data_IF_176817973113
#
_entry.id   IF_176817973113
#
_cell.length_a   1.000
_cell.length_b   1.000
_cell.length_c   1.000
_cell.angle_alpha   90.00
_cell.angle_beta   90.00
_cell.angle_gamma   90.00
#
_symmetry.space_group_name_H-M   'P 1'
#
loop_
_entity.id
_entity.type
_entity.pdbx_description
1 polymer ?
#
# COMPACT_ATOMS: atom_id res chain seq x y z
N UNK A 1 23.87 -17.77 -18.99
CA UNK A 1 22.94 -17.64 -18.62
C UNK A 1 22.47 -16.16 -17.80
N UNK A 2 21.62 -15.48 -17.95
CA UNK A 2 21.24 -14.43 -17.00
C UNK A 2 20.47 -14.95 -16.19
N UNK A 3 20.72 -14.77 -14.67
CA UNK A 3 20.17 -15.18 -13.78
C UNK A 3 18.88 -13.45 -13.23
N UNK A 4 18.03 -13.48 -13.15
CA UNK A 4 17.55 -12.00 -12.66
C UNK A 4 16.54 -12.63 -10.77
N UNK A 5 16.55 -12.02 -9.93
CA UNK A 5 16.09 -12.21 -8.57
C UNK A 5 15.83 -11.16 -8.44
N UNK A 6 14.33 -11.44 -7.61
CA UNK A 6 13.99 -10.17 -6.92
C UNK A 6 14.77 -9.81 -5.74
N UNK A 7 14.91 -9.02 -5.13
CA UNK A 7 15.40 -8.32 -3.97
C UNK A 7 14.82 -7.94 -3.04
N UNK A 8 13.95 -7.28 -3.42
CA UNK A 8 13.13 -6.63 -2.40
C UNK A 8 11.53 -6.67 -2.64
N UNK A 9 10.62 -6.97 -1.92
CA UNK A 9 9.33 -6.40 -1.97
C UNK A 9 8.55 -5.12 -1.20
N UNK A 10 7.59 -4.48 -1.95
CA UNK A 10 6.58 -3.46 -0.71
C UNK A 10 5.28 -4.02 -1.66
N UNK A 11 4.40 -3.24 -0.61
CA UNK A 11 2.72 -3.56 -1.04
C UNK A 11 2.50 -2.67 -0.03
N UNK A 12 0.87 -2.17 -0.16
CA UNK A 12 -0.14 -1.30 0.38
C UNK A 12 -1.60 -1.92 -0.59
N UNK A 13 -2.23 -2.37 0.64
CA UNK A 13 -3.52 -2.94 -0.01
C UNK A 13 -4.65 -3.22 1.36
N UNK A 14 -5.33 -3.64 0.81
CA UNK A 14 -6.91 -3.65 2.21
C UNK A 14 -6.40 -4.52 3.32
N UNK A 15 -5.48 -5.51 3.10
CA UNK A 15 -4.74 -6.60 4.09
C UNK A 15 -4.15 -5.85 4.92
N UNK A 16 -2.71 -4.92 4.70
CA UNK A 16 -2.19 -3.43 5.49
C UNK A 16 -1.24 -3.31 4.51
N UNK A 17 -0.40 -2.46 5.26
CA UNK A 17 0.36 -1.26 4.48
C UNK A 17 1.50 -2.06 4.57
N UNK A 18 2.13 -3.18 5.11
CA UNK A 18 3.51 -3.81 4.72
C UNK A 18 3.38 -5.30 3.87
N UNK A 19 4.22 -5.47 3.45
CA UNK A 19 4.47 -7.44 2.95
C UNK A 19 3.98 -8.07 4.64
N UNK A 20 4.65 -8.01 5.47
CA UNK A 20 4.71 -8.72 6.53
C UNK A 20 2.93 -8.49 7.12
N UNK A 21 3.00 -7.20 6.91
CA UNK A 21 1.25 -6.88 7.66
C UNK A 21 0.43 -7.92 6.65
N UNK A 22 0.58 -7.59 5.79
CA UNK A 22 -0.47 -8.16 4.64
C UNK A 22 -0.35 -9.76 4.91
N UNK A 23 0.52 -10.56 4.38
CA UNK A 23 1.23 -11.80 4.54
C UNK A 23 0.77 -12.39 5.99
N UNK A 24 0.72 -11.70 7.28
CA UNK A 24 0.04 -12.35 8.39
C UNK A 24 -1.50 -12.29 8.72
N UNK A 25 -1.48 -11.10 7.81
CA UNK A 25 -3.62 -11.19 7.42
C UNK A 25 -4.19 -12.37 6.76
N UNK A 26 -3.53 -12.49 5.13
CA UNK A 26 -3.46 -13.60 4.55
C UNK A 26 -3.58 -15.27 5.19
N UNK A 27 -2.39 -15.14 5.69
CA UNK A 27 -2.32 -16.16 6.48
C UNK A 27 -3.64 -16.65 7.71
N UNK A 28 -3.73 -15.46 8.20
CA UNK A 28 -5.04 -15.88 9.54
C UNK A 28 -6.47 -15.74 8.67
N UNK A 29 -6.62 -15.96 7.45
CA UNK A 29 -7.92 -15.87 7.05
C UNK A 29 -8.74 -14.94 6.93
N UNK A 30 -7.79 -13.74 7.02
CA UNK A 30 -8.66 -12.17 7.38
C UNK A 30 -9.23 -11.92 5.95
N UNK A 31 -9.71 -11.28 5.64
CA UNK A 31 -10.78 -10.66 5.19
C UNK A 31 -10.05 -9.23 4.17
N UNK A 32 -9.73 -8.26 3.66
CA UNK A 32 -9.25 -7.05 2.95
C UNK A 32 -10.41 -6.22 2.55
N UNK A 33 -11.95 -7.27 2.08
CA UNK A 33 -13.75 -6.11 1.67
C UNK A 33 -14.04 -6.36 2.86
N UNK A 34 -14.74 -5.13 3.24
CA UNK A 34 -15.55 -4.81 3.82
C UNK A 34 -16.67 -3.50 3.38
N UNK A 35 -17.51 -2.86 4.29
CA UNK A 35 -18.15 -1.91 4.05
C UNK A 35 -17.32 -0.71 3.70
N UNK A 36 -18.43 0.34 2.21
CA UNK A 36 -17.28 1.46 2.03
C UNK A 36 -17.89 2.59 2.74
N UNK A 37 -16.79 2.92 3.42
CA UNK A 37 -17.02 4.23 4.69
C UNK A 37 -16.18 5.19 3.97
N UNK A 38 -15.70 5.56 2.87
CA UNK A 38 -15.14 7.04 2.22
C UNK A 38 -16.34 7.65 1.69
N UNK A 39 -17.20 6.91 1.83
CA UNK A 39 -18.25 7.76 0.62
C UNK A 39 -20.30 6.96 0.93
N UNK A 40 -20.81 7.72 0.63
CA UNK A 40 -22.11 7.24 0.40
C UNK A 40 -22.50 6.21 -0.17
N UNK A 41 -22.77 5.31 -0.03
CA UNK A 41 -23.26 4.24 -0.69
C UNK A 41 -24.45 3.87 -0.54
N UNK A 42 -25.52 4.12 -0.35
CA UNK A 42 -26.96 3.59 0.64
C UNK A 42 -27.71 3.66 -1.20
N UNK A 43 -27.39 4.04 -2.10
CA UNK A 43 -27.89 4.39 -3.71
C UNK A 43 -27.46 3.62 -4.79
N UNK A 44 -26.16 2.72 -4.08
CA UNK A 44 -25.13 1.83 -5.29
C UNK A 44 -25.83 0.17 -4.82
N UNK A 45 -25.67 -0.49 -5.60
CA UNK A 45 -26.17 -2.00 -5.47
C UNK A 45 -25.10 -2.07 -4.88
N UNK A 46 -23.99 -2.20 -4.95
CA UNK A 46 -22.46 -2.91 -4.38
C UNK A 46 -22.10 -1.74 -3.12
N UNK A 47 -22.09 -2.19 -1.94
CA UNK A 47 -21.88 -1.74 -0.99
C UNK A 47 -20.42 -2.62 -0.09
N UNK A 48 -19.20 -3.00 -1.07
CA UNK A 48 -18.64 -3.33 -0.51
C UNK A 48 -17.08 -3.29 -1.35
N UNK A 49 -16.13 -3.43 -0.60
CA UNK A 49 -14.93 -3.01 -1.51
C UNK A 49 -13.26 -3.17 -0.54
N UNK A 50 -12.00 -3.57 -1.60
CA UNK A 50 -11.10 -3.40 -0.61
C UNK A 50 -10.75 -2.43 -0.64
N UNK A 51 -11.06 -1.68 0.58
CA UNK A 51 -10.04 -0.24 0.79
C UNK A 51 -9.19 -0.32 2.03
N UNK A 52 -7.90 0.66 1.37
CA UNK A 52 -7.16 1.04 1.83
C UNK A 52 -7.15 1.75 3.32
N UNK A 53 -6.95 1.53 4.22
CA UNK A 53 -6.66 2.18 5.59
C UNK A 53 -5.82 3.49 5.33
N UNK A 54 -6.45 4.76 5.22
CA UNK A 54 -5.63 5.66 5.13
C UNK A 54 -4.79 6.72 6.83
N UNK A 55 -5.95 5.94 7.67
CA UNK A 55 -5.07 6.62 8.55
C UNK A 55 -3.62 5.42 9.10
N UNK A 56 -3.53 4.62 8.58
CA UNK A 56 -1.91 4.15 8.58
C UNK A 56 -1.18 4.30 7.24
N UNK A 57 -1.39 5.28 6.74
CA UNK A 57 -0.26 5.51 5.35
C UNK A 57 0.36 6.30 6.28
N UNK A 58 1.97 5.82 5.86
CA UNK A 58 3.02 6.43 6.74
C UNK A 58 3.20 7.94 5.91
N UNK A 59 2.88 9.28 7.02
CA UNK A 59 2.99 10.77 6.47
C UNK A 59 4.61 11.23 6.11
N UNK A 60 5.42 9.99 6.89
CA UNK A 60 6.87 10.63 6.43
C UNK A 60 7.76 9.98 5.56
N UNK A 61 6.73 9.15 4.45
CA UNK A 61 7.29 8.55 3.51
C UNK A 61 6.67 9.85 2.21
N UNK A 62 5.39 9.87 2.68
CA UNK A 62 4.73 10.91 1.63
C UNK A 62 3.74 12.35 2.51
N UNK A 63 4.77 13.71 2.84
CA UNK A 63 3.73 13.99 3.92
C UNK A 63 2.32 14.94 3.38
N UNK A 64 1.29 14.80 3.91
CA UNK A 64 0.18 15.53 4.10
C UNK A 64 -0.28 16.71 3.52
N UNK A 65 0.82 17.37 2.94
CA UNK A 65 1.03 18.53 1.77
C UNK A 65 1.33 18.19 0.62
N UNK A 66 2.30 16.76 0.59
CA UNK A 66 2.31 16.57 -1.05
C UNK A 66 0.90 15.20 -1.52
N UNK A 67 0.54 14.51 -0.88
CA UNK A 67 -0.72 13.99 -0.79
C UNK A 67 -1.54 14.86 -1.22
N UNK A 68 -1.94 15.62 -0.92
CA UNK A 68 -3.12 16.96 -1.50
C UNK A 68 -2.77 16.83 -2.76
N UNK A 69 -1.26 17.60 -3.10
CA UNK A 69 -1.11 17.89 -4.01
C UNK A 69 -1.18 16.95 -5.94
N UNK A 70 -0.86 15.37 -5.50
CA UNK A 70 -1.25 14.17 -6.04
C UNK A 70 -1.83 13.38 -5.83
N UNK A 71 -2.12 12.72 -6.74
CA UNK A 71 -3.33 11.60 -6.85
C UNK A 71 -2.92 9.85 -6.55
N UNK A 72 -3.81 9.78 -5.59
CA UNK A 72 -4.11 8.70 -4.26
C UNK A 72 -3.27 8.02 -5.13
N UNK A 73 -2.95 7.13 -6.12
CA UNK A 73 -2.37 5.92 -6.80
C UNK A 73 -0.65 6.51 -6.76
N UNK A 74 -0.36 7.78 -6.95
CA UNK A 74 1.01 7.89 -6.68
C UNK A 74 1.37 7.49 -4.88
N UNK A 75 0.90 8.56 -3.91
CA UNK A 75 1.29 8.33 -2.80
C UNK A 75 1.08 6.93 -2.75
N UNK A 76 0.29 6.17 -2.95
CA UNK A 76 0.43 4.97 -2.46
C UNK A 76 1.13 3.60 -3.51
N UNK A 77 1.75 3.94 -4.46
CA UNK A 77 3.13 3.30 -5.58
C UNK A 77 4.18 4.14 -4.61
N UNK A 78 4.27 5.61 -4.17
CA UNK A 78 5.82 5.52 -3.44
C UNK A 78 5.69 5.13 -2.24
N UNK A 79 4.94 5.08 -1.39
CA UNK A 79 4.80 3.96 -0.25
C UNK A 79 5.06 2.34 -0.56
N UNK A 80 4.45 1.69 -1.46
CA UNK A 80 5.10 0.73 -1.70
C UNK A 80 6.43 0.22 -2.25
N UNK A 81 7.10 1.54 -3.26
CA UNK A 81 8.09 1.53 -3.81
C UNK A 81 9.50 1.62 -2.98
N UNK A 82 8.97 2.53 -1.35
CA UNK A 82 9.78 2.68 -0.46
C UNK A 82 10.16 1.84 0.50
N UNK A 83 9.04 1.22 0.52
CA UNK A 83 9.56 -0.29 1.51
C UNK A 83 10.29 -1.49 0.50
N UNK A 84 9.86 -1.66 -0.74
CA UNK A 84 10.60 -2.31 -1.56
C UNK A 84 12.07 -2.09 -1.45
N UNK A 85 12.45 -1.19 -1.79
CA UNK A 85 13.83 -0.39 -2.04
C UNK A 85 14.38 -0.47 -0.58
N UNK A 86 13.90 -0.46 0.51
CA UNK A 86 14.38 -0.54 2.14
C UNK A 86 14.93 -2.26 2.02
N UNK A 87 13.77 -2.97 1.81
CA UNK A 87 14.01 -4.35 1.96
C UNK A 87 14.91 -5.11 1.38
N UNK A 88 15.09 -4.30 -0.26
CA UNK A 88 16.45 -4.76 -0.73
C UNK A 88 17.85 -4.48 -0.44
N UNK A 89 17.95 -3.44 0.47
CA UNK A 89 18.90 -2.85 0.82
C UNK A 89 19.71 -2.05 -0.20
N UNK A 90 19.07 -2.04 -1.27
CA UNK A 90 20.02 -1.31 -2.08
C UNK A 90 20.30 0.51 -1.91
N UNK A 91 21.13 0.57 -2.37
CA UNK A 91 21.88 2.09 -2.08
C UNK A 91 22.14 2.72 -3.15
N UNK A 92 21.81 3.37 -3.80
CA UNK A 92 22.11 4.36 -4.83
C UNK A 92 23.18 5.05 -4.95
N UNK A 93 23.94 4.33 -5.56
CA UNK A 93 25.69 5.43 -5.79
C UNK A 93 25.70 6.69 -6.53
N UNK A 94 24.18 7.13 -7.45
CA UNK A 94 24.66 8.50 -8.01
C UNK A 94 23.63 8.95 -6.81
N UNK A 95 23.42 10.35 -6.73
CA UNK A 95 22.40 11.33 -6.13
C UNK A 95 22.10 12.34 -7.27
#
# INVERSE_FOLDING_TARGET
MRRVVVTGLGTINPLGNTVDTSWNSLINSNSGISKITNFEVDNYPCKIAGSINDSKINDEIVNPREQRKIDRFITLGLIAADEAIKDSGFVSDNE
#
